data_IF_681062099850
#
_entry.id   IF_681062099850
#
_cell.length_a   1.000
_cell.length_b   1.000
_cell.length_c   1.000
_cell.angle_alpha   90.00
_cell.angle_beta   90.00
_cell.angle_gamma   90.00
#
_symmetry.space_group_name_H-M   'P 1'
#
loop_
_entity.id
_entity.type
_entity.pdbx_description
1 polymer ?
#
# COMPACT_ATOMS: atom_id res chain seq x y z
N UNK A 1 24.65 -29.98 27.12
CA UNK A 1 23.97 -29.49 26.81
C UNK A 1 23.85 -28.13 25.96
N UNK A 2 23.29 -27.84 25.23
CA UNK A 2 23.73 -26.84 24.26
C UNK A 2 22.14 -26.07 24.65
N UNK A 3 22.14 -24.38 25.06
CA UNK A 3 21.38 -23.55 25.21
C UNK A 3 20.74 -22.97 23.80
N UNK A 4 19.55 -22.59 23.82
CA UNK A 4 18.96 -22.53 22.46
C UNK A 4 19.56 -21.11 22.17
N UNK A 5 20.58 -19.99 21.07
CA UNK A 5 20.17 -18.96 20.64
C UNK A 5 19.51 -18.06 20.99
N UNK A 6 19.59 -17.20 21.68
CA UNK A 6 18.36 -15.79 21.67
C UNK A 6 18.03 -14.93 19.93
N UNK A 7 16.82 -15.40 19.54
CA UNK A 7 16.12 -14.91 18.24
C UNK A 7 16.46 -13.48 18.21
N UNK A 8 16.34 -13.22 16.56
CA UNK A 8 16.56 -12.12 16.76
C UNK A 8 15.77 -10.99 17.35
N UNK A 9 16.01 -9.51 17.27
CA UNK A 9 15.13 -8.20 17.58
C UNK A 9 13.87 -8.70 16.81
N UNK A 10 12.41 -7.81 17.29
CA UNK A 10 11.37 -7.77 16.58
C UNK A 10 12.07 -6.46 15.84
N UNK A 11 11.64 -6.87 14.27
CA UNK A 11 12.10 -5.97 13.31
C UNK A 11 11.33 -4.42 13.63
N UNK A 12 11.80 -3.13 13.10
CA UNK A 12 11.29 -2.17 13.28
C UNK A 12 9.65 -2.23 12.69
N UNK A 13 8.60 -2.07 13.08
CA UNK A 13 7.17 -1.98 12.58
C UNK A 13 7.05 -1.36 11.04
N UNK A 14 6.28 -1.82 10.42
CA UNK A 14 5.97 -1.50 8.83
C UNK A 14 5.87 0.22 9.26
N UNK A 15 6.80 1.23 8.37
CA UNK A 15 6.78 2.83 8.11
C UNK A 15 5.22 2.87 8.31
N UNK A 16 4.15 3.26 8.87
CA UNK A 16 2.83 4.03 8.92
C UNK A 16 3.08 4.79 7.97
N UNK A 17 2.28 4.92 6.74
CA UNK A 17 2.74 6.07 5.64
C UNK A 17 2.18 7.34 6.48
N UNK A 18 2.54 8.17 7.41
CA UNK A 18 2.05 9.43 8.10
C UNK A 18 1.80 10.25 6.66
N UNK A 19 0.59 10.39 5.93
CA UNK A 19 0.40 11.59 5.56
C UNK A 19 0.65 12.84 5.82
N UNK A 20 1.35 13.09 6.57
CA UNK A 20 1.61 14.75 7.20
C UNK A 20 3.09 15.01 6.72
N UNK A 21 3.02 15.82 5.63
CA UNK A 21 4.09 16.75 5.43
C UNK A 21 4.44 17.04 3.94
N UNK A 22 3.57 17.90 3.42
CA UNK A 22 4.38 18.83 2.58
C UNK A 22 3.69 19.00 1.28
N UNK A 23 2.84 20.00 1.45
CA UNK A 23 2.10 20.97 0.13
C UNK A 23 1.97 20.85 -1.41
N UNK A 24 2.65 19.69 -1.83
CA UNK A 24 2.48 19.33 -3.27
C UNK A 24 1.84 18.44 -3.01
N UNK A 25 0.59 18.89 -3.12
CA UNK A 25 -1.18 18.02 -3.33
C UNK A 25 -0.99 16.76 -4.06
N UNK A 26 -0.90 15.73 -3.41
CA UNK A 26 -0.98 14.53 -3.79
C UNK A 26 -2.39 14.20 -4.62
N UNK A 27 -2.41 13.35 -5.75
CA UNK A 27 -3.41 13.58 -6.78
C UNK A 27 -4.51 12.92 -6.04
N UNK A 28 -5.60 13.21 -5.63
CA UNK A 28 -6.69 12.58 -5.09
C UNK A 28 -6.82 11.41 -4.94
N UNK A 29 -7.37 11.15 -5.96
CA UNK A 29 -7.55 9.55 -6.73
C UNK A 29 -6.28 8.64 -6.74
N UNK A 30 -4.89 9.32 -6.85
CA UNK A 30 -3.56 8.71 -6.44
C UNK A 30 -3.82 7.75 -4.95
N UNK A 31 -4.01 8.65 -4.26
CA UNK A 31 -4.22 7.91 -2.44
C UNK A 31 -4.92 7.68 -2.49
N UNK A 32 -6.45 7.88 -3.28
CA UNK A 32 -7.28 7.01 -3.22
C UNK A 32 -7.08 5.41 -3.32
N UNK A 33 -6.29 5.12 -4.35
CA UNK A 33 -6.16 4.09 -5.13
C UNK A 33 -4.97 2.98 -4.18
N UNK A 34 -4.05 3.97 -4.00
CA UNK A 34 -3.38 3.45 -2.62
C UNK A 34 -3.67 2.83 -1.37
N UNK A 35 -4.89 3.58 -1.45
CA UNK A 35 -5.65 2.97 0.15
C UNK A 35 -6.19 1.61 0.20
N UNK A 36 -6.84 1.92 -1.30
CA UNK A 36 -7.60 0.83 -1.83
C UNK A 36 -6.56 -0.38 -1.41
N UNK A 37 -5.37 -0.13 -2.59
CA UNK A 37 -4.30 -1.28 -2.50
C UNK A 37 -3.72 -1.99 -0.77
N UNK A 38 -3.82 -0.74 -0.02
CA UNK A 38 -3.69 -1.40 1.66
C UNK A 38 -4.95 -1.94 1.63
N UNK A 39 -5.75 -1.57 1.84
CA UNK A 39 -6.99 -2.39 2.45
C UNK A 39 -7.41 -3.79 1.88
N UNK A 40 -6.88 -4.06 0.52
CA UNK A 40 -6.71 -5.15 0.09
C UNK A 40 -5.64 -6.10 0.56
N UNK A 41 -4.67 -6.08 1.11
CA UNK A 41 -3.60 -6.61 1.75
C UNK A 41 -4.28 -7.24 3.27
N UNK A 42 -5.37 -6.26 3.29
CA UNK A 42 -5.67 -7.11 4.63
C UNK A 42 -7.18 -7.97 4.56
N UNK A 43 -7.30 -8.51 3.48
CA UNK A 43 -8.43 -9.49 3.05
C UNK A 43 -7.85 -10.98 3.01
N UNK A 44 -8.78 -12.02 3.17
CA UNK A 44 -8.28 -13.09 2.75
C UNK A 44 -7.84 -13.27 0.89
N UNK A 45 -6.42 -14.62 1.10
CA UNK A 45 -6.12 -14.76 -0.03
C UNK A 45 -6.84 -14.86 -1.34
N UNK A 46 -7.84 -15.37 -0.90
CA UNK A 46 -9.03 -15.75 -2.36
C UNK A 46 -9.18 -14.38 -2.74
N UNK A 47 -9.38 -13.26 -2.16
CA UNK A 47 -9.95 -11.97 -2.62
C UNK A 47 -9.18 -10.88 -2.95
N UNK A 48 -7.78 -11.18 -2.39
CA UNK A 48 -7.05 -10.23 -2.54
C UNK A 48 -6.26 -9.90 -4.45
N UNK A 49 -6.25 -11.11 -5.09
CA UNK A 49 -6.31 -10.64 -6.52
C UNK A 49 -7.02 -9.93 -6.97
N UNK A 50 -8.13 -10.17 -7.20
CA UNK A 50 -9.18 -9.35 -7.83
C UNK A 50 -9.53 -8.01 -6.90
N UNK A 51 -8.96 -7.55 -5.65
CA UNK A 51 -9.21 -6.54 -5.06
C UNK A 51 -7.35 -4.97 -5.85
N UNK A 52 -6.46 -6.25 -5.55
CA UNK A 52 -5.34 -5.49 -6.17
C UNK A 52 -5.29 -5.22 -7.68
N UNK A 53 -6.29 -6.03 -8.55
CA UNK A 53 -6.40 -5.77 -9.94
C UNK A 53 -7.22 -5.02 -10.40
N UNK A 54 -8.31 -4.36 -9.59
CA UNK A 54 -9.45 -3.73 -9.61
C UNK A 54 -8.67 -2.02 -9.26
N UNK A 55 -7.97 -2.08 -7.73
CA UNK A 55 -6.87 -1.02 -7.37
C UNK A 55 -5.96 -0.52 -8.61
N UNK A 56 -5.54 -1.44 -8.97
CA UNK A 56 -4.33 -1.55 -10.27
C UNK A 56 -5.13 -0.57 -11.66
N UNK A 57 -5.98 -1.06 -12.18
CA UNK A 57 -6.69 -0.49 -12.81
C UNK A 57 -7.34 1.13 -12.88
N UNK A 58 -8.07 1.26 -11.88
CA UNK A 58 -8.13 2.42 -11.36
C UNK A 58 -7.28 3.47 -11.23
N UNK A 59 -5.56 3.17 -10.59
CA UNK A 59 -4.95 3.94 -10.62
C UNK A 59 -3.73 4.09 -12.14
N UNK A 60 -3.89 2.99 -12.95
CA UNK A 60 -3.88 3.15 -14.25
C UNK A 60 -4.84 4.12 -15.09
N UNK A 61 -6.20 4.07 -14.82
CA UNK A 61 -6.44 4.80 -15.61
C UNK A 61 -6.23 6.43 -15.26
N UNK A 62 -6.20 6.39 -13.73
CA UNK A 62 -6.34 7.57 -13.42
C UNK A 62 -4.84 9.00 -14.09
N UNK A 63 -3.87 7.79 -13.53
CA UNK A 63 -2.63 8.13 -14.32
C UNK A 63 -2.62 8.50 -15.84
N UNK A 64 -3.01 8.05 -16.51
CA UNK A 64 -3.14 8.15 -17.96
C UNK A 64 -4.13 9.77 -18.03
N UNK A 65 -5.02 9.90 -17.60
CA UNK A 65 -6.23 10.98 -17.39
C UNK A 65 -4.93 12.22 -16.89
N UNK A 66 -4.11 12.34 -15.88
CA UNK A 66 -3.03 13.10 -15.78
C UNK A 66 -2.15 13.26 -16.90
N UNK A 67 -1.75 12.43 -17.27
CA UNK A 67 -0.59 12.46 -18.42
C UNK A 67 -1.24 13.23 -19.59
N UNK A 68 -2.34 13.30 -20.17
CA UNK A 68 -3.17 13.79 -20.79
C UNK A 68 -3.45 15.10 -20.72
N UNK A 69 -3.68 15.74 -19.23
CA UNK A 69 -3.78 17.04 -18.78
C UNK A 69 -2.54 18.19 -19.20
#
# INVERSE_FOLDING_TARGET
MSAPRPGPPPGPPPRQWSGDGSEDAGHPAVDAAVRAIANAAALAPADQIAQYEAAYQTLRETLATIDQA
#
